data_IF_601544901498
#
_entry.id   IF_601544901498
#
_cell.length_a   1.000
_cell.length_b   1.000
_cell.length_c   1.000
_cell.angle_alpha   90.00
_cell.angle_beta   90.00
_cell.angle_gamma   90.00
#
_symmetry.space_group_name_H-M   'P 1'
#
loop_
_entity.id
_entity.type
_entity.pdbx_description
1 polymer ?
#
# COMPACT_ATOMS: atom_id res chain seq x y z
N UNK A 1 22.09 9.41 -5.76
CA UNK A 1 20.76 9.21 -4.84
C UNK A 1 21.29 8.01 -3.88
N UNK A 2 20.25 7.95 -2.58
CA UNK A 2 20.48 6.98 -1.89
C UNK A 2 18.96 6.40 -1.54
N UNK A 3 19.51 5.08 -2.08
CA UNK A 3 18.22 3.98 -1.84
C UNK A 3 17.82 3.26 -0.65
N UNK A 4 16.65 3.82 -0.05
CA UNK A 4 15.98 2.93 1.25
C UNK A 4 16.58 1.39 0.94
N UNK A 5 17.17 0.99 2.28
CA UNK A 5 16.76 -0.69 2.36
C UNK A 5 16.29 -1.56 3.10
N UNK A 6 14.88 -1.60 2.85
CA UNK A 6 13.89 -1.54 3.84
C UNK A 6 13.49 -3.24 3.93
N UNK A 7 12.70 -3.56 5.24
CA UNK A 7 12.71 -4.93 5.18
C UNK A 7 11.52 -5.34 4.11
N UNK A 8 12.01 -6.61 3.04
CA UNK A 8 11.13 -7.59 2.35
C UNK A 8 9.80 -7.68 3.48
N UNK A 9 10.24 -8.24 4.31
CA UNK A 9 9.01 -9.02 4.92
C UNK A 9 8.13 -7.44 5.71
N UNK A 10 8.41 -6.54 6.23
CA UNK A 10 7.80 -5.60 6.52
C UNK A 10 6.74 -5.19 5.69
N UNK A 11 7.29 -5.07 4.36
CA UNK A 11 6.35 -4.67 3.25
C UNK A 11 5.42 -5.48 2.75
N UNK A 12 6.15 -6.43 2.67
CA UNK A 12 4.70 -7.87 2.36
C UNK A 12 3.58 -7.43 3.52
N UNK A 13 3.93 -7.88 5.25
CA UNK A 13 2.95 -8.08 6.22
C UNK A 13 2.14 -6.29 5.69
N UNK A 14 2.59 -4.98 5.97
CA UNK A 14 1.95 -4.04 5.51
C UNK A 14 0.70 -4.17 4.45
N UNK A 15 1.74 -4.39 2.95
CA UNK A 15 0.84 -4.57 2.30
C UNK A 15 -0.28 -5.41 2.18
N UNK A 16 -0.57 -6.74 2.96
CA UNK A 16 -1.28 -7.70 2.98
C UNK A 16 -2.51 -7.16 3.95
N UNK A 17 -1.70 -6.21 4.99
CA UNK A 17 -3.04 -5.63 6.83
C UNK A 17 -3.68 -4.59 5.35
N UNK A 18 -2.99 -4.01 4.64
CA UNK A 18 -3.68 -3.09 3.66
C UNK A 18 -4.86 -3.55 2.83
N UNK A 19 -4.31 -4.37 2.32
CA UNK A 19 -4.98 -5.51 0.69
C UNK A 19 -6.36 -6.28 1.91
N UNK A 20 -6.33 -6.42 2.96
CA UNK A 20 -7.45 -7.22 3.88
C UNK A 20 -7.96 -6.14 4.58
N UNK A 21 -7.64 -5.38 5.26
CA UNK A 21 -8.74 -3.93 5.34
C UNK A 21 -9.53 -3.18 4.28
N UNK A 22 -9.01 -3.61 3.14
CA UNK A 22 -10.06 -3.01 2.11
C UNK A 22 -10.95 -3.96 1.55
N UNK A 23 -10.24 -5.12 1.78
CA UNK A 23 -11.43 -6.53 1.84
C UNK A 23 -12.24 -6.76 2.32
N UNK A 24 -12.14 -6.10 4.08
CA UNK A 24 -13.14 -6.24 5.28
C UNK A 24 -14.22 -4.89 4.46
N UNK A 25 -13.52 -4.12 4.38
CA UNK A 25 -14.63 -2.50 4.02
C UNK A 25 -15.38 -2.74 2.39
N UNK A 26 -14.80 -3.53 1.76
CA UNK A 26 -15.92 -4.22 0.67
C UNK A 26 -17.06 -4.94 1.33
N UNK A 27 -16.44 -6.34 1.81
CA UNK A 27 -17.71 -7.22 1.78
C UNK A 27 -18.37 -6.78 3.31
N UNK A 28 -18.19 -5.70 3.98
CA UNK A 28 -19.15 -4.92 4.50
C UNK A 28 -20.02 -3.90 4.42
N UNK A 29 -19.66 -3.92 2.59
CA UNK A 29 -20.52 -2.81 1.83
C UNK A 29 -19.74 -1.41 1.91
N UNK A 30 -18.84 -1.03 2.78
CA UNK A 30 -18.80 0.33 3.12
C UNK A 30 -18.06 0.74 2.42
N UNK A 31 -17.19 0.19 0.87
CA UNK A 31 -16.58 0.42 0.23
C UNK A 31 -17.10 0.26 -1.17
N UNK A 32 -17.78 -0.44 -1.68
CA UNK A 32 -18.76 -0.55 -3.18
C UNK A 32 -20.23 -1.04 -2.71
N UNK A 33 -20.79 -0.27 -3.51
CA UNK A 33 -21.89 -0.71 -3.94
C UNK A 33 -22.16 -1.98 -4.75
N UNK A 34 -21.34 -2.75 -5.19
CA UNK A 34 -21.60 -3.91 -5.98
C UNK A 34 -22.22 -5.03 -5.03
N UNK A 35 -23.16 -5.39 -5.28
CA UNK A 35 -23.90 -6.43 -5.15
C UNK A 35 -22.95 -7.91 -4.56
N UNK A 36 -21.80 -8.23 -5.80
CA UNK A 36 -20.95 -9.07 -5.18
C UNK A 36 -19.94 -8.79 -3.96
N UNK A 37 -20.35 -8.17 -3.56
CA UNK A 37 -19.27 -7.63 -2.17
C UNK A 37 -18.22 -7.95 -2.57
N UNK A 38 -17.28 -8.59 -2.81
CA UNK A 38 -15.68 -8.06 -3.29
C UNK A 38 -15.46 -8.00 -4.82
N UNK A 39 -14.54 -6.76 -4.93
CA UNK A 39 -13.76 -6.53 -5.91
C UNK A 39 -12.42 -6.51 -5.74
N UNK A 40 -12.02 -8.11 -6.82
CA UNK A 40 -10.68 -9.05 -6.72
C UNK A 40 -9.57 -8.25 -7.37
N UNK A 41 -9.72 -7.49 -8.52
CA UNK A 41 -9.39 -6.61 -9.41
C UNK A 41 -8.80 -5.23 -8.75
N UNK A 42 -9.50 -4.45 -8.01
CA UNK A 42 -9.23 -3.65 -7.02
C UNK A 42 -8.10 -4.21 -6.25
N UNK A 43 -8.18 -5.03 -5.24
CA UNK A 43 -7.64 -5.82 -4.46
C UNK A 43 -6.13 -6.17 -5.08
N UNK A 44 -5.77 -6.45 -6.19
CA UNK A 44 -4.71 -6.69 -6.74
C UNK A 44 -4.33 -6.17 -6.82
N UNK A 45 -4.81 -5.04 -7.85
CA UNK A 45 -3.95 -3.46 -8.15
C UNK A 45 -3.49 -2.55 -7.25
N UNK A 46 -3.60 -2.90 -6.01
CA UNK A 46 -3.75 -2.00 -4.80
C UNK A 46 -2.28 -3.12 -4.00
N UNK A 47 -2.88 -4.48 -4.11
CA UNK A 47 -1.71 -5.27 -3.67
C UNK A 47 -0.17 -4.73 -4.42
N UNK A 48 -0.42 -4.61 -5.58
CA UNK A 48 0.97 -4.66 -6.46
C UNK A 48 1.03 -3.11 -6.65
N UNK A 49 0.68 -1.74 -6.52
CA UNK A 49 0.89 -0.67 -6.51
C UNK A 49 1.38 0.15 -5.02
N UNK A 50 0.67 -0.47 -4.11
CA UNK A 50 0.94 0.00 -2.73
C UNK A 50 2.65 -0.01 -2.10
N UNK A 51 2.63 -1.59 -2.41
CA UNK A 51 4.68 -1.64 -2.07
C UNK A 51 5.31 -0.64 -2.86
N UNK A 52 5.03 -0.30 -3.53
CA UNK A 52 6.05 -0.02 -4.85
C UNK A 52 5.81 1.60 -4.46
N UNK A 53 4.75 2.29 -4.70
CA UNK A 53 4.47 3.56 -3.94
C UNK A 53 5.29 3.75 -2.79
N UNK A 54 4.96 3.08 -1.83
CA UNK A 54 5.87 3.28 -0.53
C UNK A 54 7.10 3.29 -0.76
N UNK A 55 7.65 2.63 -1.56
CA UNK A 55 9.06 2.22 -2.10
C UNK A 55 9.19 3.76 -2.40
N UNK A 56 8.57 4.30 -3.80
CA UNK A 56 9.04 4.93 -4.50
C UNK A 56 9.18 7.03 -3.49
N UNK A 57 8.05 6.72 -2.20
CA UNK A 57 7.96 7.54 -1.20
C UNK A 57 8.60 7.63 -0.14
N UNK A 58 10.02 6.43 0.34
CA UNK A 58 11.31 6.08 0.79
C UNK A 58 12.01 6.64 0.14
N UNK A 59 12.65 6.44 -0.95
CA UNK A 59 13.57 6.68 -2.00
C UNK A 59 13.05 8.51 -2.04
N UNK A 60 12.26 8.96 -2.31
CA UNK A 60 11.78 10.59 -2.09
C UNK A 60 12.50 11.04 -0.68
N UNK A 61 11.94 10.44 0.39
CA UNK A 61 12.40 11.07 1.66
C UNK A 61 13.97 10.82 2.09
N UNK A 62 14.43 9.99 1.34
CA UNK A 62 16.02 9.53 1.70
C UNK A 62 16.86 10.83 0.86
N UNK A 63 16.21 11.23 -0.11
CA UNK A 63 17.27 12.00 -0.94
C UNK A 63 16.69 13.11 -0.94
N UNK A 64 15.31 13.79 -0.39
CA UNK A 64 15.24 15.28 0.39
C UNK A 64 16.42 15.41 1.32
N UNK A 65 17.16 16.46 1.42
CA UNK A 65 17.94 17.08 2.39
C UNK A 65 16.79 17.91 3.81
N UNK A 66 16.52 17.32 4.37
CA UNK A 66 15.95 18.11 5.39
C UNK A 66 16.81 18.74 5.51
N UNK A 67 16.24 20.26 5.59
CA UNK A 67 16.24 21.92 5.68
C UNK A 67 16.14 21.89 7.52
N UNK A 68 17.14 21.50 8.51
CA UNK A 68 16.28 21.60 9.59
C UNK A 68 16.70 23.87 9.95
N UNK A 69 15.37 24.03 10.37
CA UNK A 69 15.40 25.35 11.16
C UNK A 69 15.73 25.61 12.13
#
# INVERSE_FOLDING_TARGET
MRFPDPSLSEYAVNTAVVVLTLAVLQYTGWLSDDPAGLDPALLVVVAVTFPVFTYLLAVLAANVRWIPE
#
